data_IF_768844227506
#
_entry.id   IF_768844227506
#
_cell.length_a   1.000
_cell.length_b   1.000
_cell.length_c   1.000
_cell.angle_alpha   90.00
_cell.angle_beta   90.00
_cell.angle_gamma   90.00
#
_symmetry.space_group_name_H-M   'P 1'
#
loop_
_entity.id
_entity.type
_entity.pdbx_description
1 polymer ?
#
# COMPACT_ATOMS: atom_id res chain seq x y z
N UNK A 1 -11.25 -11.19 -0.40
CA UNK A 1 -10.03 -10.10 -0.85
C UNK A 1 -10.03 -8.99 0.35
N UNK A 2 -8.94 -9.03 1.26
CA UNK A 2 -9.41 -7.99 2.84
C UNK A 2 -8.33 -7.06 2.79
N UNK A 3 -8.12 -6.24 2.74
CA UNK A 3 -7.82 -4.66 2.48
C UNK A 3 -6.54 -4.55 3.55
N UNK A 4 -5.40 -4.02 2.77
CA UNK A 4 -4.78 -3.29 3.45
C UNK A 4 -4.80 -1.56 2.92
N UNK A 5 -4.79 -1.04 4.27
CA UNK A 5 -5.51 0.36 4.23
C UNK A 5 -3.92 1.54 3.87
N UNK A 6 -4.15 1.86 2.46
CA UNK A 6 -3.64 2.87 1.71
C UNK A 6 -4.36 4.61 1.74
N UNK A 7 -4.37 5.30 1.90
CA UNK A 7 -5.36 6.65 1.97
C UNK A 7 -4.75 7.36 0.81
N UNK A 8 -4.81 8.18 -0.18
CA UNK A 8 -4.74 9.25 -0.89
C UNK A 8 -6.13 10.35 -0.36
N UNK A 9 -6.06 10.94 -0.70
CA UNK A 9 -5.17 12.57 -0.53
C UNK A 9 -6.04 13.42 1.08
N UNK A 10 -5.04 14.27 1.89
CA UNK A 10 -4.93 14.91 2.53
C UNK A 10 -5.29 14.32 4.05
N UNK A 11 -5.65 13.08 3.92
CA UNK A 11 -5.45 12.38 5.41
C UNK A 11 -4.91 11.03 5.87
N UNK A 12 -3.90 10.78 6.06
CA UNK A 12 -3.61 9.19 5.95
C UNK A 12 -3.72 8.25 7.23
N UNK A 13 -4.36 7.41 6.90
CA UNK A 13 -4.55 6.17 8.25
C UNK A 13 -3.24 5.93 8.58
N UNK A 14 -3.62 4.78 9.22
CA UNK A 14 -2.11 4.32 9.94
C UNK A 14 -2.58 2.71 10.65
N UNK A 15 -2.83 1.75 9.97
CA UNK A 15 -3.51 0.66 10.56
C UNK A 15 -2.92 -0.54 10.39
N UNK A 16 -2.37 -1.17 9.25
CA UNK A 16 -2.37 -2.42 8.82
C UNK A 16 -1.39 -3.23 10.33
N UNK A 17 -0.31 -2.24 11.11
CA UNK A 17 0.93 -2.86 11.79
C UNK A 17 0.08 -2.78 13.43
N UNK A 18 -0.67 -2.45 13.61
CA UNK A 18 -1.30 -2.29 14.80
C UNK A 18 -1.51 -3.46 15.44
N UNK A 19 -1.67 -4.57 15.03
CA UNK A 19 -1.39 -5.90 14.95
C UNK A 19 -0.79 -7.28 14.17
N UNK A 20 -0.22 -7.06 13.58
CA UNK A 20 0.26 -8.23 12.58
C UNK A 20 1.66 -8.77 13.18
N UNK A 21 2.40 -7.63 13.99
CA UNK A 21 3.56 -8.09 14.75
C UNK A 21 2.98 -8.94 15.69
N UNK A 22 1.99 -9.03 16.06
CA UNK A 22 1.24 -10.29 17.14
C UNK A 22 0.82 -11.41 16.67
N UNK A 23 0.41 -10.90 15.36
CA UNK A 23 0.50 -12.64 14.52
C UNK A 23 1.37 -13.66 14.30
N UNK A 24 2.50 -13.11 13.79
CA UNK A 24 3.43 -12.99 13.63
C UNK A 24 4.54 -13.14 14.97
N UNK A 25 4.78 -14.61 15.92
CA UNK A 25 5.48 -14.59 17.29
C UNK A 25 6.42 -13.92 17.23
N UNK A 26 6.60 -12.90 16.67
CA UNK A 26 8.21 -12.00 17.36
C UNK A 26 7.81 -11.82 18.65
N UNK A 27 6.94 -11.47 19.32
CA UNK A 27 6.84 -11.36 20.80
C UNK A 27 7.88 -11.95 21.70
N UNK A 28 7.82 -13.78 21.14
CA UNK A 28 8.40 -14.69 21.91
C UNK A 28 10.75 -14.73 21.89
N UNK A 29 10.88 -13.20 21.42
CA UNK A 29 12.11 -13.04 21.57
C UNK A 29 12.68 -12.15 22.29
N UNK A 30 11.89 -11.35 23.20
CA UNK A 30 12.22 -10.58 23.68
C UNK A 30 13.89 -9.86 24.19
N UNK A 31 14.37 -11.35 24.67
CA UNK A 31 15.68 -10.68 25.13
C UNK A 31 17.02 -10.68 23.68
N UNK A 32 16.69 -11.08 22.86
CA UNK A 32 17.93 -11.41 21.77
C UNK A 32 18.16 -10.10 20.80
N UNK A 33 16.46 -9.93 20.11
CA UNK A 33 16.71 -8.28 19.65
C UNK A 33 17.09 -7.25 20.54
N UNK A 34 16.72 -7.07 21.29
CA UNK A 34 16.92 -5.42 22.53
C UNK A 34 18.46 -5.32 22.40
N UNK A 35 19.70 -5.84 22.25
CA UNK A 35 20.80 -5.79 22.68
C UNK A 35 21.93 -5.76 21.19
N UNK A 36 21.58 -5.60 20.62
CA UNK A 36 22.99 -5.33 19.39
C UNK A 36 22.81 -4.84 18.39
N UNK A 37 23.56 -3.93 17.75
CA UNK A 37 23.33 -2.50 16.83
C UNK A 37 23.00 -2.37 15.47
N UNK A 38 23.09 -1.66 14.59
CA UNK A 38 22.09 -1.32 14.01
C UNK A 38 22.30 -1.59 11.99
N UNK A 39 21.74 -1.82 11.25
CA UNK A 39 21.85 -2.49 9.49
C UNK A 39 20.85 -1.94 9.07
N UNK A 40 21.09 -1.58 7.37
CA UNK A 40 20.16 -0.39 6.81
C UNK A 40 19.04 -1.26 6.07
N UNK A 41 17.66 -0.50 5.90
CA UNK A 41 17.02 -1.21 4.69
C UNK A 41 16.54 -0.10 3.84
N UNK A 42 16.85 -0.59 2.52
CA UNK A 42 16.30 0.28 1.42
C UNK A 42 14.88 -0.12 0.90
N UNK A 43 14.21 0.70 0.89
CA UNK A 43 12.69 0.30 0.44
C UNK A 43 12.81 1.11 -0.78
N UNK A 44 12.42 0.33 -1.63
CA UNK A 44 13.10 1.32 -3.41
C UNK A 44 11.95 0.06 -4.01
N UNK A 45 10.98 0.56 -4.92
CA UNK A 45 10.21 2.02 -5.84
C UNK A 45 8.98 1.90 -6.21
N UNK A 46 8.01 2.84 -6.15
CA UNK A 46 6.69 2.77 -6.15
C UNK A 46 6.49 4.52 -6.60
N UNK A 47 5.96 5.23 -5.57
CA UNK A 47 5.22 6.49 -5.33
C UNK A 47 5.95 7.72 -4.91
N UNK A 48 7.20 7.31 -4.31
CA UNK A 48 7.85 7.95 -3.14
C UNK A 48 7.29 8.14 -1.52
N UNK A 49 7.47 9.22 -0.91
CA UNK A 49 7.48 8.79 1.04
C UNK A 49 7.20 10.22 1.10
N UNK A 50 6.12 10.09 2.42
CA UNK A 50 5.47 11.21 2.63
C UNK A 50 6.36 11.49 4.47
N UNK A 51 7.42 11.97 3.86
CA UNK A 51 8.31 12.03 5.55
C UNK A 51 7.51 12.80 6.78
N UNK A 52 6.92 13.94 6.55
CA UNK A 52 6.10 13.97 7.94
C UNK A 52 5.55 12.82 8.67
N UNK A 53 5.38 11.80 8.27
CA UNK A 53 4.55 10.91 8.53
C UNK A 53 5.09 10.21 10.26
N UNK A 54 4.40 10.20 11.08
CA UNK A 54 5.10 9.90 12.48
C UNK A 54 5.87 9.03 12.26
N UNK A 55 5.53 8.00 11.30
CA UNK A 55 6.31 6.60 11.30
C UNK A 55 7.44 7.19 11.04
N UNK A 56 8.22 8.30 10.38
CA UNK A 56 9.24 8.27 10.12
C UNK A 56 10.09 9.22 10.91
N UNK A 57 9.66 9.33 11.87
CA UNK A 57 10.15 10.28 13.21
C UNK A 57 11.37 9.45 13.54
N UNK A 58 12.29 9.93 13.73
CA UNK A 58 14.49 9.43 14.49
C UNK A 58 14.04 9.36 15.46
N UNK A 59 12.65 9.91 16.67
CA UNK A 59 13.07 9.35 17.81
C UNK A 59 13.85 8.29 18.35
N UNK A 60 14.33 7.57 18.86
CA UNK A 60 15.28 6.67 19.23
C UNK A 60 15.37 5.87 18.13
N UNK A 61 16.34 6.87 17.20
CA UNK A 61 16.71 5.97 16.11
C UNK A 61 18.16 6.07 16.33
N UNK A 62 18.55 5.16 16.04
CA UNK A 62 20.16 4.88 16.14
C UNK A 62 20.57 5.97 15.08
N UNK A 63 22.44 5.98 15.11
CA UNK A 63 23.11 6.69 14.36
C UNK A 63 23.43 6.29 13.06
N UNK A 64 23.21 7.39 12.06
CA UNK A 64 23.56 6.57 10.51
C UNK A 64 24.57 6.01 10.43
N UNK A 65 24.73 5.14 10.36
CA UNK A 65 25.72 4.15 9.58
C UNK A 65 27.13 4.38 8.27
N UNK A 66 28.27 4.70 9.03
CA UNK A 66 29.25 5.62 8.18
C UNK A 66 29.61 4.91 6.96
N UNK A 67 28.65 3.95 6.79
CA UNK A 67 29.14 3.02 5.33
C UNK A 67 28.06 3.56 4.25
N UNK A 68 26.89 4.52 4.84
CA UNK A 68 25.78 5.06 3.74
C UNK A 68 26.61 5.80 2.83
N UNK A 69 26.47 5.94 1.70
CA UNK A 69 26.50 7.12 0.57
C UNK A 69 25.81 7.63 -0.05
N UNK A 70 24.50 7.35 0.33
CA UNK A 70 23.24 8.09 -0.47
C UNK A 70 23.10 9.79 0.20
N UNK A 71 22.01 10.11 -0.25
CA UNK A 71 21.76 11.63 0.09
C UNK A 71 20.28 11.75 -0.36
N UNK A 72 19.53 13.18 0.47
CA UNK A 72 18.23 13.67 0.07
C UNK A 72 18.68 14.99 -1.15
N UNK A 73 17.69 14.20 -1.62
CA UNK A 73 17.66 15.17 -3.32
C UNK A 73 16.54 16.51 -2.52
N UNK A 74 16.37 17.98 -2.90
CA UNK A 74 15.37 18.79 -3.18
C UNK A 74 14.76 18.48 -4.13
N UNK A 75 13.40 19.14 -4.22
CA UNK A 75 12.66 18.41 -5.36
C UNK A 75 11.61 19.47 -4.78
N UNK A 76 10.24 19.33 -5.80
CA UNK A 76 9.02 19.89 -5.87
C UNK A 76 8.66 19.19 -4.07
N UNK A 77 8.05 20.53 -3.23
CA UNK A 77 7.78 20.51 -1.46
C UNK A 77 8.80 19.34 -1.04
N UNK A 78 10.27 19.05 -1.39
CA UNK A 78 10.80 18.33 -0.99
C UNK A 78 12.27 18.42 -0.82
N UNK A 79 12.73 19.29 0.23
CA UNK A 79 13.89 19.67 1.37
C UNK A 79 14.62 18.45 1.51
N UNK A 80 16.34 18.46 1.84
CA UNK A 80 17.12 17.78 2.13
C UNK A 80 17.15 18.12 3.93
N UNK A 81 16.50 18.82 4.46
CA UNK A 81 15.80 18.80 5.64
C UNK A 81 14.60 17.67 6.13
N UNK A 82 14.18 17.19 5.32
CA UNK A 82 12.80 16.15 5.22
C UNK A 82 13.85 14.67 5.54
N UNK A 83 15.21 14.98 5.25
CA UNK A 83 15.77 13.56 5.58
C UNK A 83 16.26 13.88 7.04
N UNK A 84 16.24 12.37 7.78
CA UNK A 84 16.11 12.26 9.30
C UNK A 84 16.98 10.99 9.67
N UNK A 85 17.38 11.06 10.80
CA UNK A 85 18.10 9.43 10.95
C UNK A 85 16.92 8.32 11.39
N UNK A 86 15.90 8.63 10.72
CA UNK A 86 15.28 7.65 10.07
C UNK A 86 14.68 7.28 8.84
N UNK A 87 14.95 8.58 8.28
CA UNK A 87 14.68 8.59 6.85
C UNK A 87 16.40 9.28 6.20
N UNK A 88 17.31 8.11 5.65
CA UNK A 88 18.27 8.76 5.56
C UNK A 88 18.82 8.95 4.33
N UNK A 89 17.93 9.07 3.16
CA UNK A 89 18.21 9.16 1.93
C UNK A 89 16.89 9.01 0.81
N UNK A 90 16.44 10.17 -0.16
CA UNK A 90 15.28 10.14 -0.96
C UNK A 90 15.93 10.71 -1.79
N UNK A 91 15.53 9.90 -3.03
CA UNK A 91 15.76 10.34 -4.71
C UNK A 91 14.30 10.23 -5.12
N UNK A 92 14.36 10.92 -6.48
CA UNK A 92 13.40 10.51 -7.85
C UNK A 92 14.26 10.61 -9.03
N UNK A 93 14.04 9.39 -9.74
CA UNK A 93 14.52 9.39 -11.47
C UNK A 93 13.16 9.41 -12.29
N UNK A 94 13.43 10.49 -13.03
CA UNK A 94 12.47 10.75 -13.88
C UNK A 94 12.73 11.10 -15.00
N UNK A 95 14.37 10.48 -15.88
CA UNK A 95 14.79 10.97 -16.95
C UNK A 95 13.86 10.47 -17.95
N UNK A 96 13.62 9.02 -17.99
CA UNK A 96 13.05 8.53 -18.59
C UNK A 96 11.71 8.78 -19.44
N UNK A 97 10.82 9.09 -18.27
CA UNK A 97 9.85 9.78 -18.32
C UNK A 97 9.60 10.96 -18.95
N UNK A 98 11.08 12.15 -18.54
CA UNK A 98 10.68 13.04 -19.29
C UNK A 98 11.27 12.95 -20.58
N UNK A 99 12.49 12.17 -21.24
CA UNK A 99 12.64 11.43 -22.68
C UNK A 99 11.40 11.19 -23.52
N UNK A 100 10.39 10.52 -22.97
CA UNK A 100 9.22 10.12 -23.41
C UNK A 100 8.18 11.81 -23.78
N UNK A 101 8.58 12.13 -23.81
CA UNK A 101 7.48 13.93 -23.73
C UNK A 101 6.80 13.91 -22.58
N UNK A 102 6.91 12.74 -21.65
CA UNK A 102 5.71 13.47 -20.52
C UNK A 102 6.05 14.31 -19.66
N UNK A 103 5.39 14.79 -18.94
CA UNK A 103 5.51 15.64 -17.88
C UNK A 103 5.24 15.22 -16.52
N UNK A 104 5.62 15.65 -15.25
CA UNK A 104 5.04 15.44 -13.96
C UNK A 104 3.63 16.54 -13.62
N UNK A 105 2.45 15.73 -13.54
CA UNK A 105 1.78 17.18 -13.04
C UNK A 105 2.29 17.61 -12.14
N UNK A 106 1.79 19.28 -11.87
CA UNK A 106 2.17 20.09 -10.64
C UNK A 106 1.23 19.80 -9.34
N UNK A 107 1.78 19.90 -8.26
CA UNK A 107 1.77 19.78 -7.11
C UNK A 107 0.05 19.70 -6.30
N UNK A 108 -0.54 19.40 -7.28
CA UNK A 108 -2.23 19.07 -6.69
C UNK A 108 -2.30 17.69 -7.50
N UNK A 109 -1.24 16.99 -8.32
CA UNK A 109 -1.89 15.56 -8.65
C UNK A 109 0.13 14.80 -8.51
N UNK A 110 1.14 15.08 -8.83
CA UNK A 110 2.33 14.22 -8.32
C UNK A 110 3.37 16.19 -7.64
N UNK A 111 4.32 15.24 -7.45
CA UNK A 111 5.61 15.99 -7.16
C UNK A 111 7.40 15.43 -7.96
N UNK A 112 7.59 16.34 -8.72
CA UNK A 112 8.85 16.14 -8.93
C UNK A 112 9.82 16.05 -8.37
N UNK A 113 9.75 15.22 -6.92
CA UNK A 113 10.90 14.90 -6.21
C UNK A 113 10.18 13.66 -5.41
N UNK A 114 11.20 13.35 -4.52
CA UNK A 114 10.60 11.78 -3.34
C UNK A 114 9.60 11.81 -2.72
N UNK A 115 8.74 12.98 -2.77
CA UNK A 115 7.28 13.10 -2.04
C UNK A 115 6.56 12.08 -3.07
N UNK A 116 5.43 11.52 -1.97
CA UNK A 116 4.55 10.56 -2.59
C UNK A 116 3.34 11.39 -2.64
N UNK A 117 2.70 10.96 -3.87
CA UNK A 117 1.55 12.03 -4.52
C UNK A 117 0.40 10.66 -4.73
N UNK A 118 0.67 9.35 -4.16
CA UNK A 118 -0.35 8.36 -3.63
C UNK A 118 -0.67 8.24 -2.82
N UNK A 119 0.20 7.59 -1.63
CA UNK A 119 0.37 6.88 -0.40
C UNK A 119 0.84 5.72 -0.61
N UNK A 120 0.75 4.84 -1.22
CA UNK A 120 1.06 3.54 -1.36
C UNK A 120 2.86 3.31 -1.05
N UNK A 121 3.45 3.73 -1.02
CA UNK A 121 5.35 3.81 -0.71
C UNK A 121 4.96 4.16 0.62
N UNK A 122 4.50 5.16 0.83
CA UNK A 122 4.56 5.80 2.33
C UNK A 122 4.17 4.58 3.69
N UNK A 123 3.25 3.53 2.97
CA UNK A 123 2.28 2.74 3.74
C UNK A 123 3.58 1.30 3.08
N UNK A 124 3.80 0.90 2.25
CA UNK A 124 4.64 -0.34 2.62
C UNK A 124 6.08 0.24 3.28
N UNK A 125 6.59 1.47 3.34
CA UNK A 125 7.61 2.23 3.86
C UNK A 125 7.36 1.77 5.38
N UNK A 126 6.32 2.27 6.08
CA UNK A 126 5.89 2.59 7.35
C UNK A 126 5.56 0.54 7.55
N UNK A 127 5.15 0.11 6.90
CA UNK A 127 5.20 -1.74 7.08
C UNK A 127 6.34 -2.24 7.33
N UNK A 128 7.01 -2.01 6.64
CA UNK A 128 8.68 -2.56 6.74
C UNK A 128 9.10 -2.26 7.56
N UNK A 129 9.99 -0.71 7.99
CA UNK A 129 10.18 0.09 8.68
C UNK A 129 9.53 0.36 9.75
N UNK A 130 8.24 1.13 10.33
CA UNK A 130 7.88 2.36 10.57
C UNK A 130 8.69 2.29 12.06
N UNK A 131 8.17 3.13 12.55
CA UNK A 131 8.91 3.26 14.21
C UNK A 131 7.66 3.41 15.09
N UNK A 132 7.79 3.39 16.34
CA UNK A 132 6.20 3.06 16.84
C UNK A 132 5.09 4.54 17.09
N UNK A 133 4.20 4.02 16.55
CA UNK A 133 3.61 5.59 16.99
C UNK A 133 2.34 5.08 17.52
N UNK A 134 1.81 5.64 18.40
CA UNK A 134 1.03 5.04 19.84
C UNK A 134 -0.43 5.81 19.25
N UNK A 135 -1.58 4.87 19.57
CA UNK A 135 -2.86 5.65 19.09
C UNK A 135 -3.15 6.08 18.15
N UNK A 136 -2.59 4.94 17.22
CA UNK A 136 -2.71 5.07 15.75
C UNK A 136 -4.28 4.59 15.12
N UNK A 137 -5.00 4.93 14.10
CA UNK A 137 -6.11 4.42 14.06
C UNK A 137 -6.78 5.37 12.49
N UNK A 138 -8.10 4.39 11.68
CA UNK A 138 -8.51 5.13 11.03
C UNK A 138 -9.88 5.33 11.34
N UNK A 139 -9.89 6.45 11.50
CA UNK A 139 -11.37 7.25 12.16
C UNK A 139 -11.73 6.33 13.25
N UNK A 140 -11.24 5.73 14.08
CA UNK A 140 -11.58 5.09 15.34
C UNK A 140 -11.30 3.65 15.23
N UNK A 141 -11.13 3.00 14.14
CA UNK A 141 -10.77 1.59 13.48
C UNK A 141 -9.38 1.30 13.81
N UNK A 142 -9.15 0.29 14.20
CA UNK A 142 -8.14 -0.83 14.56
C UNK A 142 -7.05 -0.07 15.11
N UNK A 143 -7.56 0.98 16.37
CA UNK A 143 -6.63 1.74 17.44
C UNK A 143 -5.86 0.68 17.93
N UNK A 144 -4.50 0.88 18.09
CA UNK A 144 -3.32 0.29 18.63
C UNK A 144 -1.91 1.37 18.29
N UNK A 145 -0.64 0.35 18.67
CA UNK A 145 0.30 1.31 18.42
C UNK A 145 0.83 0.79 17.20
N UNK A 146 0.93 1.78 15.76
CA UNK A 146 1.67 1.07 14.79
C UNK A 146 2.96 1.18 14.59
N UNK A 147 3.43 -0.22 14.17
CA UNK A 147 5.48 -0.05 13.92
C UNK A 147 5.61 -1.17 12.61
N UNK A 148 6.80 -0.59 11.84
CA UNK A 148 7.56 -1.56 11.03
C UNK A 148 7.79 -3.13 11.82
N UNK A 149 7.60 -4.17 10.78
CA UNK A 149 8.61 -5.28 11.43
C UNK A 149 9.77 -4.85 11.95
N UNK A 150 10.68 -3.94 11.34
CA UNK A 150 12.08 -3.85 11.67
C UNK A 150 11.97 -2.02 12.33
N UNK A 151 11.44 -2.08 13.09
CA UNK A 151 11.10 -0.49 13.56
C UNK A 151 12.13 0.51 13.74
N UNK A 152 13.89 0.04 13.87
CA UNK A 152 15.12 0.53 14.49
C UNK A 152 15.91 0.74 12.79
N UNK A 153 15.07 -0.20 11.70
CA UNK A 153 16.12 0.13 10.41
C UNK A 153 15.90 1.24 9.78
N UNK A 154 17.07 1.83 9.48
CA UNK A 154 16.80 3.18 8.16
C UNK A 154 16.12 2.98 7.48
N UNK A 155 15.51 3.96 6.70
CA UNK A 155 14.77 3.27 5.62
C UNK A 155 15.45 4.85 4.27
N UNK A 156 15.42 4.46 3.09
CA UNK A 156 15.99 5.11 2.05
C UNK A 156 14.99 4.76 0.86
N UNK A 157 14.41 6.38 0.75
CA UNK A 157 13.48 6.47 -0.53
C UNK A 157 14.17 5.84 -1.76
N UNK A 158 13.14 5.56 -3.17
CA UNK A 158 14.22 5.78 -4.65
C UNK A 158 12.64 5.94 -5.44
N UNK A 159 12.00 6.75 -5.98
CA UNK A 159 10.74 7.34 -6.75
C UNK A 159 11.22 7.08 -7.61
N UNK A 160 10.79 6.17 -8.36
CA UNK A 160 10.82 5.70 -9.86
C UNK A 160 9.45 5.61 -10.57
N UNK A 161 8.16 5.96 -10.20
CA UNK A 161 7.43 6.21 -11.01
C UNK A 161 6.34 7.52 -10.31
N UNK A 162 5.97 7.88 -11.38
CA UNK A 162 4.91 9.29 -11.31
C UNK A 162 3.69 9.08 -11.68
N UNK A 163 2.64 9.77 -11.38
CA UNK A 163 1.38 9.65 -12.01
C UNK A 163 1.12 9.74 -13.15
N UNK A 164 2.38 10.32 -14.33
CA UNK A 164 2.76 10.41 -16.00
C UNK A 164 2.56 8.66 -15.93
N UNK A 165 3.37 8.18 -15.49
CA UNK A 165 3.74 6.45 -15.46
C UNK A 165 2.37 5.53 -15.63
N UNK A 166 1.44 5.86 -14.42
CA UNK A 166 0.28 5.08 -14.23
C UNK A 166 -0.43 4.49 -15.73
N UNK A 167 -0.35 5.00 -16.64
CA UNK A 167 -1.33 4.10 -17.86
C UNK A 167 -0.08 4.33 -18.91
N UNK A 168 1.14 3.72 -18.81
CA UNK A 168 2.18 3.25 -19.86
C UNK A 168 3.91 3.11 -19.42
N UNK A 169 4.37 2.66 -20.01
CA UNK A 169 6.07 1.55 -19.59
C UNK A 169 6.86 3.01 -19.24
N UNK A 170 6.92 4.08 -19.12
CA UNK A 170 7.78 5.15 -20.10
C UNK A 170 8.52 5.06 -18.71
N UNK A 171 8.50 5.38 -17.45
CA UNK A 171 9.41 5.20 -16.55
C UNK A 171 9.75 4.00 -16.29
N UNK A 172 9.48 2.95 -16.92
CA UNK A 172 9.91 1.72 -16.72
C UNK A 172 12.18 1.57 -16.58
N UNK A 173 12.59 2.33 -17.60
CA UNK A 173 14.32 2.56 -17.35
C UNK A 173 14.53 3.49 -16.18
N UNK A 174 14.12 4.18 -15.81
CA UNK A 174 13.85 4.95 -14.08
C UNK A 174 13.65 4.14 -12.93
N UNK A 175 12.83 3.07 -13.23
CA UNK A 175 13.28 2.21 -11.98
C UNK A 175 14.06 1.62 -12.12
N UNK A 176 14.58 0.81 -12.76
CA UNK A 176 15.43 0.24 -13.20
C UNK A 176 17.06 1.39 -12.54
N UNK A 177 17.00 2.70 -13.04
CA UNK A 177 17.74 3.57 -12.72
C UNK A 177 18.17 3.75 -10.84
N UNK A 178 16.23 3.63 -10.42
CA UNK A 178 16.53 3.79 -8.90
C UNK A 178 16.56 2.37 -8.33
N UNK A 179 17.01 1.48 -8.97
CA UNK A 179 17.94 -0.18 -8.32
C UNK A 179 19.60 0.09 -8.27
N UNK A 180 19.84 0.13 -9.84
CA UNK A 180 21.17 0.76 -9.50
C UNK A 180 21.71 1.68 -8.36
N UNK A 181 21.34 2.52 -8.47
CA UNK A 181 21.29 3.80 -7.51
C UNK A 181 21.73 3.44 -5.82
N UNK A 182 20.36 2.46 -5.76
CA UNK A 182 19.88 2.00 -4.37
C UNK A 182 21.55 1.04 -4.16
N UNK A 183 22.27 0.39 -4.84
CA UNK A 183 22.97 -0.89 -4.91
C UNK A 183 24.22 0.20 -4.37
N UNK A 184 24.34 1.15 -5.31
CA UNK A 184 25.68 1.98 -5.05
C UNK A 184 25.60 2.84 -4.08
N UNK A 185 24.46 2.95 -3.37
CA UNK A 185 24.44 3.93 -2.22
C UNK A 185 24.86 2.80 -0.97
N UNK A 186 24.70 1.67 -1.12
CA UNK A 186 25.37 0.82 0.23
C UNK A 186 23.98 -0.23 0.56
N UNK A 187 22.78 0.08 -0.09
CA UNK A 187 21.60 -1.16 0.88
C UNK A 187 21.36 -2.19 0.58
N UNK A 188 21.03 -2.27 2.40
CA UNK A 188 21.11 -4.36 2.32
C UNK A 188 20.68 -5.09 2.02
N UNK A 189 18.69 -4.47 1.63
CA UNK A 189 17.71 -4.60 1.04
C UNK A 189 16.91 -4.12 0.34
N UNK A 190 16.26 -4.25 -0.56
CA UNK A 190 15.29 -4.03 -1.45
C UNK A 190 14.05 -4.30 -1.52
N UNK A 191 12.93 -3.53 -0.95
CA UNK A 191 11.36 -3.72 -0.74
C UNK A 191 10.85 -3.31 -1.87
N UNK A 192 10.76 -3.94 -2.95
CA UNK A 192 9.71 -3.80 -4.10
C UNK A 192 8.56 -4.11 -4.76
N UNK A 193 7.54 -3.36 -4.23
CA UNK A 193 5.71 -3.11 -4.21
C UNK A 193 5.34 -2.77 -5.36
N UNK A 194 5.96 -3.63 -6.70
CA UNK A 194 5.80 -3.10 -8.18
C UNK A 194 6.22 -4.55 -8.91
N UNK A 195 5.47 -4.62 -10.09
CA UNK A 195 5.37 -5.33 -11.68
C UNK A 195 4.77 -4.89 -12.28
N UNK A 196 5.72 -5.83 -13.67
CA UNK A 196 5.25 -5.02 -14.74
C UNK A 196 4.40 -6.52 -15.66
N UNK A 197 4.08 -6.06 -16.94
CA UNK A 197 3.72 -7.26 -17.29
C UNK A 197 4.88 -8.48 -17.18
N UNK A 198 4.31 -9.71 -17.15
CA UNK A 198 5.22 -10.84 -17.67
C UNK A 198 5.59 -10.70 -18.73
N UNK A 199 7.55 -10.68 -18.77
CA UNK A 199 8.54 -10.44 -19.78
C UNK A 199 9.52 -11.91 -19.46
N UNK A 200 10.82 -11.79 -20.16
CA UNK A 200 11.91 -12.73 -20.01
C UNK A 200 12.44 -11.82 -19.02
N UNK A 201 13.07 -12.56 -18.82
CA UNK A 201 14.11 -11.96 -17.36
C UNK A 201 14.92 -11.36 -18.18
N UNK A 202 15.98 -10.96 -19.44
CA UNK A 202 16.50 -10.11 -19.59
C UNK A 202 16.00 -8.69 -20.57
N UNK A 203 14.48 -9.26 -20.41
CA UNK A 203 13.79 -7.73 -20.92
C UNK A 203 13.01 -7.02 -19.47
N UNK A 204 13.17 -7.50 -18.36
CA UNK A 204 12.06 -7.55 -16.93
C UNK A 204 13.36 -6.34 -16.18
N UNK A 205 13.17 -5.31 -15.94
CA UNK A 205 14.32 -3.96 -15.73
C UNK A 205 13.97 -4.29 -14.15
N UNK A 206 13.28 -5.45 -13.10
CA UNK A 206 12.80 -5.82 -12.17
C UNK A 206 13.85 -6.75 -12.28
N UNK A 207 13.98 -8.02 -12.76
CA UNK A 207 14.88 -8.96 -12.73
C UNK A 207 16.41 -8.71 -12.73
N UNK A 208 16.18 -7.94 -13.91
CA UNK A 208 17.57 -7.27 -14.25
C UNK A 208 18.31 -6.58 -13.22
N UNK A 209 17.93 -5.92 -12.22
CA UNK A 209 18.48 -5.18 -11.41
C UNK A 209 18.33 -5.93 -10.30
N UNK A 210 17.53 -6.94 -9.81
CA UNK A 210 17.42 -7.40 -8.90
C UNK A 210 18.50 -8.34 -8.66
N UNK A 211 19.16 -8.82 -9.86
CA UNK A 211 20.06 -9.85 -10.13
C UNK A 211 21.68 -9.24 -9.72
N UNK A 212 21.40 -8.08 -10.51
CA UNK A 212 22.61 -7.10 -9.56
C UNK A 212 22.96 -6.79 -8.36
N UNK A 213 21.80 -6.69 -7.72
CA UNK A 213 21.21 -6.94 -6.03
C UNK A 213 21.67 -8.05 -5.76
N UNK A 214 21.30 -9.31 -5.87
CA UNK A 214 21.51 -9.97 -5.42
C UNK A 214 23.05 -10.44 -5.40
N UNK A 215 23.91 -10.33 -6.70
CA UNK A 215 24.86 -10.53 -6.88
C UNK A 215 26.36 -9.66 -5.53
N UNK A 216 25.81 -8.26 -5.45
CA UNK A 216 26.61 -7.78 -4.22
C UNK A 216 25.86 -8.06 -2.60
N UNK A 217 25.25 -9.37 -2.70
CA UNK A 217 24.95 -9.62 -1.23
C UNK A 217 23.58 -8.95 -0.71
N UNK A 218 22.50 -7.96 -1.98
CA UNK A 218 21.70 -7.31 -1.03
C UNK A 218 19.78 -8.14 -1.56
N UNK A 219 19.47 -8.60 -0.28
CA UNK A 219 18.11 -9.16 -0.72
C UNK A 219 16.80 -8.21 -1.00
N UNK A 220 16.16 -9.43 -2.30
CA UNK A 220 15.32 -8.44 -2.77
C UNK A 220 14.17 -9.09 -2.41
N UNK A 221 13.26 -8.28 -2.27
CA UNK A 221 11.29 -9.09 -1.88
C UNK A 221 10.82 -8.30 -2.74
N UNK A 222 9.82 -9.10 -3.41
CA UNK A 222 9.26 -8.57 -4.84
C UNK A 222 7.41 -8.82 -4.14
N UNK A 223 6.31 -8.00 -4.49
CA UNK A 223 4.90 -8.76 -4.72
C UNK A 223 4.75 -9.58 -5.96
N UNK A 224 3.69 -10.18 -5.77
CA UNK A 224 3.31 -11.46 -6.47
C UNK A 224 2.92 -11.10 -7.59
N UNK A 225 2.31 -10.15 -7.24
CA UNK A 225 0.63 -8.98 -7.85
C UNK A 225 -0.85 -9.59 -7.50
N UNK A 226 -1.36 -8.76 -8.00
CA UNK A 226 -3.08 -9.08 -7.82
C UNK A 226 -3.78 -9.99 -8.86
N UNK A 227 -3.42 -9.97 -9.76
CA UNK A 227 -4.12 -10.66 -10.67
C UNK A 227 -4.71 -12.00 -10.73
N UNK A 228 -4.10 -12.31 -9.65
CA UNK A 228 -4.96 -13.68 -9.04
C UNK A 228 -6.40 -14.38 -9.17
N UNK A 229 -7.51 -13.35 -9.65
CA UNK A 229 -8.85 -13.69 -10.17
C UNK A 229 -8.54 -13.95 -11.57
N UNK A 230 -8.21 -13.92 -12.12
CA UNK A 230 -7.95 -13.92 -13.60
C UNK A 230 -7.36 -15.41 -14.16
N UNK A 231 -6.62 -16.01 -12.97
CA UNK A 231 -6.77 -17.68 -12.65
C UNK A 231 -5.19 -18.04 -12.84
N UNK A 232 -4.75 -19.17 -13.29
CA UNK A 232 -3.17 -19.53 -12.75
C UNK A 232 -2.36 -19.01 -13.85
N UNK A 233 -0.96 -18.87 -13.44
CA UNK A 233 0.08 -18.13 -14.23
C UNK A 233 0.06 -16.78 -13.95
N UNK A 234 -0.77 -16.30 -12.74
CA UNK A 234 -0.97 -14.63 -12.94
C UNK A 234 0.19 -13.92 -12.06
N UNK A 235 1.41 -14.51 -11.62
CA UNK A 235 2.40 -14.45 -10.85
C UNK A 235 3.10 -13.37 -11.90
N UNK A 236 3.83 -12.11 -10.59
CA UNK A 236 4.80 -11.63 -11.46
C UNK A 236 6.55 -11.61 -10.40
N UNK A 237 6.99 -10.99 -10.66
CA UNK A 237 8.22 -10.79 -10.26
C UNK A 237 8.94 -12.13 -10.35
N UNK A 238 8.73 -13.47 -10.90
CA UNK A 238 8.96 -14.95 -10.68
C UNK A 238 10.49 -15.34 -11.21
N UNK A 239 11.39 -14.19 -11.05
CA UNK A 239 12.76 -14.63 -11.49
C UNK A 239 13.34 -15.22 -10.22
N UNK A 240 14.31 -16.71 -10.22
CA UNK A 240 14.36 -16.96 -9.15
C UNK A 240 15.30 -16.53 -8.35
N UNK A 241 15.90 -15.63 -8.23
CA UNK A 241 17.04 -15.09 -7.42
C UNK A 241 15.88 -13.83 -6.58
N UNK A 242 14.60 -13.37 -6.72
CA UNK A 242 13.32 -12.44 -6.30
C UNK A 242 12.87 -13.28 -5.29
N UNK A 243 12.74 -13.37 -4.02
CA UNK A 243 11.68 -13.53 -3.04
C UNK A 243 10.36 -13.05 -3.18
N UNK A 244 9.47 -13.21 -3.94
CA UNK A 244 8.05 -13.20 -4.56
C UNK A 244 7.22 -13.84 -3.47
N UNK A 245 6.75 -12.74 -3.09
CA UNK A 245 5.49 -12.44 -2.07
C UNK A 245 4.09 -12.77 -2.08
N UNK A 246 3.11 -13.86 -2.05
CA UNK A 246 1.70 -13.26 -1.86
C UNK A 246 0.96 -13.08 -0.40
N UNK A 247 -0.47 -12.83 -1.04
CA UNK A 247 -0.59 -12.05 0.35
C UNK A 247 -1.85 -13.06 0.85
N UNK A 248 -1.79 -13.02 2.29
CA UNK A 248 -2.66 -13.51 3.21
C UNK A 248 -3.54 -12.87 4.19
N UNK A 249 -4.82 -13.58 4.52
CA UNK A 249 -5.07 -12.54 5.22
C UNK A 249 -4.62 -12.84 7.13
N UNK A 250 -5.32 -12.03 7.94
CA UNK A 250 -5.10 -11.98 9.48
C UNK A 250 -6.67 -12.21 9.88
N UNK A 251 -6.17 -12.81 10.97
CA UNK A 251 -7.36 -12.88 12.44
C UNK A 251 -8.40 -11.49 12.24
N UNK A 252 -7.99 -10.67 12.39
CA UNK A 252 -8.52 -9.08 12.41
C UNK A 252 -9.43 -8.93 11.09
N UNK A 253 -10.67 -8.74 11.84
CA UNK A 253 -11.73 -8.78 10.78
C UNK A 253 -12.44 -7.21 10.99
N UNK A 254 -13.41 -6.62 10.55
CA UNK A 254 -13.62 -5.15 10.64
C UNK A 254 -15.15 -5.33 10.66
N UNK A 255 -15.79 -5.43 11.52
CA UNK A 255 -17.26 -5.87 11.83
C UNK A 255 -18.69 -4.97 12.27
N UNK A 256 -19.43 -5.09 11.44
CA UNK A 256 -20.49 -3.87 11.30
C UNK A 256 -21.84 -4.80 12.01
N UNK A 257 -22.63 -4.76 13.18
CA UNK A 257 -23.68 -5.23 13.50
C UNK A 257 -24.95 -4.49 12.48
N UNK A 258 -25.50 -5.13 12.15
CA UNK A 258 -26.82 -5.00 11.93
C UNK A 258 -27.70 -5.31 12.72
N UNK A 259 -28.87 -4.79 13.69
CA UNK A 259 -30.28 -5.16 14.14
C UNK A 259 -31.38 -4.84 13.73
N UNK A 260 -31.98 -5.43 13.49
CA UNK A 260 -33.64 -5.71 12.48
C UNK A 260 -34.13 -5.39 13.82
N UNK A 261 -35.64 -4.72 13.75
CA UNK A 261 -36.44 -4.34 14.25
C UNK A 261 -37.73 -5.64 15.14
N UNK A 262 -36.96 -6.81 14.23
CA UNK A 262 -37.13 -8.34 14.36
C UNK A 262 -36.77 -8.59 15.85
N UNK A 263 -35.52 -8.16 16.21
CA UNK A 263 -34.61 -8.14 17.24
C UNK A 263 -33.34 -9.37 16.65
N UNK A 264 -33.40 -9.95 15.19
CA UNK A 264 -32.64 -10.39 14.63
C UNK A 264 -31.51 -9.45 14.62
N UNK A 265 -30.43 -10.08 14.87
CA UNK A 265 -28.72 -9.43 15.24
C UNK A 265 -27.69 -10.22 14.09
N UNK A 266 -27.45 -9.60 12.72
CA UNK A 266 -26.27 -9.79 12.40
C UNK A 266 -24.86 -9.40 12.42
N UNK A 267 -24.03 -10.04 12.49
CA UNK A 267 -22.39 -9.41 12.11
C UNK A 267 -21.94 -9.74 11.07
N UNK A 268 -21.60 -8.57 10.10
CA UNK A 268 -21.39 -8.70 8.87
C UNK A 268 -19.94 -7.84 8.77
N UNK A 269 -19.33 -8.24 8.25
CA UNK A 269 -17.85 -7.23 7.92
C UNK A 269 -18.12 -6.19 6.90
N UNK A 270 -17.65 -4.71 7.53
CA UNK A 270 -18.06 -3.76 6.74
C UNK A 270 -16.56 -3.01 7.31
N UNK A 271 -15.99 -2.43 5.76
CA UNK A 271 -15.04 -1.81 5.90
C UNK A 271 -15.26 -0.10 5.39
N UNK A 272 -16.19 -0.06 5.76
CA UNK A 272 -17.04 2.11 6.30
C UNK A 272 -15.68 2.27 7.41
N UNK A 273 -15.00 3.39 6.75
CA UNK A 273 -14.13 3.87 8.03
C UNK A 273 -14.58 4.56 8.69
N UNK A 274 -15.84 5.01 8.99
CA UNK A 274 -15.79 5.82 10.28
C UNK A 274 -17.13 4.79 10.90
N UNK A 275 -17.16 5.58 12.42
CA UNK A 275 -18.06 4.82 12.89
C UNK A 275 -19.79 5.12 13.41
N UNK A 276 -20.48 5.02 12.00
CA UNK A 276 -21.79 5.74 12.07
C UNK A 276 -22.77 4.67 12.22
N UNK A 277 -23.72 5.11 13.45
CA UNK A 277 -24.20 4.83 13.56
C UNK A 277 -26.04 5.12 13.21
N UNK A 278 -26.43 4.31 11.70
CA UNK A 278 -27.66 4.23 11.43
C UNK A 278 -28.71 3.25 12.00
N UNK A 279 -29.59 4.55 12.42
CA UNK A 279 -31.16 3.52 13.20
C UNK A 279 -32.28 4.17 12.94
N UNK A 280 -33.16 3.46 12.87
CA UNK A 280 -34.84 3.78 12.29
C UNK A 280 -34.42 4.00 10.85
N UNK A 281 -33.90 3.21 9.75
CA UNK A 281 -33.57 3.16 8.54
C UNK A 281 -34.79 2.54 7.54
N UNK A 282 -35.28 2.35 6.71
CA UNK A 282 -35.85 1.02 5.92
C UNK A 282 -35.45 0.54 5.41
N UNK A 283 -35.87 -0.21 5.10
CA UNK A 283 -35.14 -1.62 4.33
C UNK A 283 -35.85 -1.38 2.56
N UNK A 284 -34.84 -1.59 1.57
CA UNK A 284 -34.77 -1.73 0.67
C UNK A 284 -34.13 -3.16 0.15
N UNK A 285 -35.53 -4.29 -0.60
CA UNK A 285 -34.59 -5.21 -1.40
C UNK A 285 -35.72 -5.13 -2.57
N UNK A 286 -34.80 -5.65 -3.61
CA UNK A 286 -35.49 -5.50 -5.05
C UNK A 286 -36.47 -6.89 -5.50
N UNK A 287 -36.76 -7.10 -4.51
CA UNK A 287 -37.48 -8.87 -4.86
C UNK A 287 -38.94 -8.77 -5.74
N UNK A 288 -38.88 -9.75 -6.02
CA UNK A 288 -39.29 -10.03 -7.33
C UNK A 288 -38.94 -9.93 -8.58
N UNK A 289 -37.73 -9.01 -8.25
CA UNK A 289 -37.02 -8.61 -9.74
C UNK A 289 -35.40 -9.13 -9.73
N UNK A 290 -35.02 -9.65 -10.21
CA UNK A 290 -33.85 -10.63 -10.57
C UNK A 290 -32.92 -9.48 -11.27
N UNK A 291 -32.74 -8.82 -11.37
CA UNK A 291 -31.64 -7.27 -11.72
C UNK A 291 -31.80 -6.12 -10.22
N UNK A 292 -33.05 -5.99 -10.11
CA UNK A 292 -33.12 -5.27 -8.69
C UNK A 292 -32.43 -6.15 -7.51
N UNK A 293 -32.79 -7.52 -7.43
CA UNK A 293 -32.20 -8.09 -6.37
C UNK A 293 -30.87 -8.28 -6.19
N UNK A 294 -30.47 -8.29 -7.39
CA UNK A 294 -28.87 -8.29 -7.40
C UNK A 294 -28.18 -7.06 -7.25
N UNK A 295 -28.89 -5.96 -7.14
CA UNK A 295 -28.09 -4.72 -7.39
C UNK A 295 -27.30 -4.63 -9.22
N UNK A 296 -27.51 -5.05 -9.81
CA UNK A 296 -27.92 -4.91 -11.54
C UNK A 296 -27.31 -3.42 -11.61
N UNK A 297 -25.79 -2.94 -12.42
CA UNK A 297 -25.88 -1.86 -12.95
C UNK A 297 -26.99 -1.34 -13.83
N UNK A 298 -27.83 -0.26 -12.96
CA UNK A 298 -28.61 0.52 -13.98
C UNK A 298 -30.40 0.27 -13.47
N UNK A 299 -30.05 -0.87 -12.23
CA UNK A 299 -31.15 -1.56 -12.41
C UNK A 299 -31.69 -0.41 -10.99
N UNK A 300 -31.79 0.11 -10.20
CA UNK A 300 -32.01 0.56 -8.88
C UNK A 300 -32.38 2.56 -9.47
N UNK A 301 -32.94 2.37 -8.89
CA UNK A 301 -34.48 3.36 -9.23
C UNK A 301 -33.85 4.90 -7.83
N UNK A 302 -33.16 5.81 -7.76
CA UNK A 302 -32.87 7.18 -7.13
C UNK A 302 -33.95 7.27 -5.67
N UNK A 303 -34.95 7.51 -6.79
CA UNK A 303 -36.65 8.13 -5.86
C UNK A 303 -36.35 6.96 -4.90
N UNK A 304 -36.48 5.27 -5.09
CA UNK A 304 -36.67 4.51 -3.83
C UNK A 304 -36.26 4.02 -3.35
N UNK A 305 -34.87 4.18 -3.46
CA UNK A 305 -34.32 3.71 -2.30
C UNK A 305 -33.68 4.87 -1.49
N UNK A 306 -33.46 6.24 -2.43
CA UNK A 306 -32.68 7.66 -1.32
C UNK A 306 -33.13 7.24 -0.21
N UNK A 307 -32.10 7.72 1.34
CA UNK A 307 -32.14 7.50 2.50
C UNK A 307 -32.90 5.99 3.28
N UNK A 308 -32.81 4.84 2.55
CA UNK A 308 -32.79 3.55 2.89
C UNK A 308 -31.39 2.50 2.48
N UNK A 309 -31.50 1.62 3.51
CA UNK A 309 -30.58 0.60 3.50
C UNK A 309 -30.94 -0.61 2.37
N UNK A 310 -30.10 -0.50 1.49
CA UNK A 310 -30.24 -1.39 0.21
C UNK A 310 -29.62 -3.00 0.57
N UNK A 311 -30.12 -3.89 0.18
CA UNK A 311 -29.81 -5.52 0.43
C UNK A 311 -30.00 -6.06 -0.99
N UNK A 312 -28.66 -5.92 -1.28
CA UNK A 312 -28.11 -6.96 -2.65
C UNK A 312 -27.72 -8.46 -2.53
N UNK A 313 -28.74 -9.33 -3.11
CA UNK A 313 -28.14 -10.69 -3.08
C UNK A 313 -26.90 -10.93 -4.07
N UNK A 314 -25.79 -11.69 -3.43
CA UNK A 314 -24.14 -11.72 -3.67
C UNK A 314 -24.68 -13.27 -4.74
N UNK A 315 -24.18 -12.58 -6.20
CA UNK A 315 -24.20 -13.95 -6.76
C UNK A 315 -22.36 -13.70 -7.85
N UNK A 316 -22.66 -14.51 -8.49
CA UNK A 316 -21.49 -14.71 -9.35
C UNK A 316 -21.45 -13.93 -10.65
N UNK A 317 -23.23 -13.32 -10.93
CA UNK A 317 -23.21 -12.71 -12.23
C UNK A 317 -23.10 -11.09 -12.30
N UNK A 318 -22.51 -10.79 -11.10
CA UNK A 318 -22.34 -9.65 -10.89
C UNK A 318 -21.26 -8.98 -9.62
N UNK A 319 -20.04 -8.73 -10.13
CA UNK A 319 -19.50 -8.48 -9.22
C UNK A 319 -19.61 -7.83 -7.67
N UNK A 320 -19.14 -7.86 -6.61
CA UNK A 320 -19.45 -7.09 -5.67
C UNK A 320 -18.93 -5.55 -5.63
N UNK A 321 -18.31 -5.24 -5.99
CA UNK A 321 -18.14 -3.85 -6.52
C UNK A 321 -18.98 -2.97 -7.73
N UNK A 322 -19.52 -3.90 -9.13
CA UNK A 322 -20.32 -3.17 -9.19
C UNK A 322 -21.94 -2.96 -8.75
N UNK A 323 -22.11 -3.60 -7.61
CA UNK A 323 -23.23 -3.88 -6.81
C UNK A 323 -23.24 -2.54 -5.84
N UNK A 324 -22.02 -2.31 -5.26
CA UNK A 324 -21.82 -1.05 -4.54
C UNK A 324 -21.73 0.58 -5.67
N UNK A 325 -21.09 0.24 -6.42
CA UNK A 325 -21.32 1.14 -7.43
C UNK A 325 -22.63 1.97 -7.92
N UNK A 326 -23.56 0.52 -8.16
CA UNK A 326 -25.11 1.05 -8.28
C UNK A 326 -26.11 1.52 -7.15
N UNK A 327 -25.40 1.14 -5.89
CA UNK A 327 -26.20 1.23 -4.70
C UNK A 327 -25.42 2.53 -4.06
N UNK A 328 -24.13 2.92 -4.38
CA UNK A 328 -23.74 4.46 -3.76
C UNK A 328 -23.70 5.19 -4.80
N UNK A 329 -23.68 5.24 -6.42
CA UNK A 329 -24.61 6.22 -7.30
C UNK A 329 -26.07 6.59 -6.84
N UNK A 330 -26.96 5.43 -6.95
CA UNK A 330 -28.24 5.96 -6.77
C UNK A 330 -28.65 6.66 -5.21
N UNK A 331 -28.19 5.83 -4.11
CA UNK A 331 -28.41 6.24 -2.88
C UNK A 331 -27.49 7.27 -2.31
N UNK A 332 -26.38 7.77 -2.74
CA UNK A 332 -25.79 8.65 -1.97
C UNK A 332 -24.73 9.13 -3.60
N UNK A 333 -25.22 10.48 -3.79
CA UNK A 333 -23.52 11.22 -4.48
C UNK A 333 -22.82 12.04 -3.63
N UNK A 334 -21.77 11.30 -4.08
CA UNK A 334 -19.95 12.63 -3.44
C UNK A 334 -19.78 12.77 -4.93
N UNK A 335 -18.96 14.08 -4.64
CA UNK A 335 -18.54 14.90 -5.45
C UNK A 335 -16.88 14.75 -6.22
N UNK A 336 -16.28 13.63 -5.68
CA UNK A 336 -14.87 13.32 -6.44
C UNK A 336 -14.43 12.18 -6.60
N UNK A 337 -14.45 12.23 -7.69
CA UNK A 337 -14.10 10.58 -8.44
C UNK A 337 -12.23 10.46 -7.94
N UNK A 338 -11.95 9.16 -7.05
CA UNK A 338 -10.67 8.30 -6.90
C UNK A 338 -10.54 6.98 -7.77
N UNK A 339 -11.07 6.65 -8.49
CA UNK A 339 -10.56 5.45 -9.75
C UNK A 339 -11.96 5.05 -10.84
N UNK A 340 -11.30 5.00 -11.96
CA UNK A 340 -12.52 4.36 -12.82
C UNK A 340 -12.68 3.33 -12.99
N UNK A 341 -13.71 2.28 -13.42
CA UNK A 341 -13.56 1.01 -13.26
C UNK A 341 -14.66 1.21 -14.85
N UNK A 342 -14.29 1.08 -16.30
CA UNK A 342 -14.56 1.13 -16.94
C UNK A 342 -15.28 2.62 -16.99
N UNK A 343 -17.02 2.32 -17.59
CA UNK A 343 -17.75 4.18 -17.59
C UNK A 343 -17.91 4.73 -15.90
N UNK A 344 -17.68 4.07 -15.05
CA UNK A 344 -17.55 4.51 -13.87
C UNK A 344 -16.63 4.92 -12.56
N UNK A 345 -17.22 6.25 -12.50
CA UNK A 345 -16.49 6.46 -11.25
C UNK A 345 -16.54 6.23 -9.88
N UNK A 346 -15.30 5.47 -9.56
CA UNK A 346 -15.51 5.20 -7.93
C UNK A 346 -15.19 6.41 -7.19
N UNK A 347 -15.77 6.91 -6.23
CA UNK A 347 -16.30 7.92 -5.55
C UNK A 347 -16.25 8.37 -4.19
N UNK A 348 -14.93 8.10 -3.41
CA UNK A 348 -14.86 8.25 -2.33
C UNK A 348 -13.77 9.36 -1.94
N UNK A 349 -13.61 10.30 -1.14
CA UNK A 349 -12.70 10.75 -0.01
C UNK A 349 -11.36 9.86 0.07
N UNK A 350 -11.43 8.54 0.55
CA UNK A 350 -10.66 7.68 1.02
C UNK A 350 -11.14 6.22 0.35
N UNK A 351 -9.89 5.48 0.13
CA UNK A 351 -9.80 3.93 -0.38
C UNK A 351 -9.04 3.36 0.07
N UNK A 352 -9.34 1.70 0.14
CA UNK A 352 -8.99 0.54 0.90
C UNK A 352 -7.92 -0.07 -0.27
N UNK A 353 -6.75 -0.33 -0.30
CA UNK A 353 -6.03 -0.56 -0.96
C UNK A 353 -5.21 -2.14 -0.54
N UNK A 354 -5.75 -3.24 -1.23
CA UNK A 354 -5.41 -4.73 -0.40
C UNK A 354 -4.41 -5.34 -1.64
N UNK A 355 -3.10 -6.06 -1.74
CA UNK A 355 -2.13 -6.44 -2.54
C UNK A 355 -1.07 -6.96 -1.71
N UNK A 356 -0.54 -7.48 -2.57
CA UNK A 356 0.73 -8.50 -2.54
C UNK A 356 1.56 -7.16 -2.33
N UNK A 357 1.48 -6.02 -2.66
CA UNK A 357 2.12 -4.74 -2.64
C UNK A 357 2.23 -4.61 -0.96
N UNK A 358 1.28 -5.21 -0.08
CA UNK A 358 1.57 -4.95 1.25
C UNK A 358 2.19 -5.71 2.04
N UNK A 359 2.12 -7.54 1.45
CA UNK A 359 2.94 -8.30 2.23
C UNK A 359 4.48 -8.47 1.94
N UNK A 360 4.70 -7.81 0.39
CA UNK A 360 6.20 -8.07 0.33
C UNK A 360 7.40 -6.76 0.97
N UNK A 361 6.59 -5.47 1.65
CA UNK A 361 7.51 -5.27 2.94
C UNK A 361 7.59 -5.52 4.40
N UNK A 362 6.65 -7.05 4.41
CA UNK A 362 6.48 -7.65 6.04
C UNK A 362 7.74 -8.72 5.53
N UNK A 363 8.06 -9.15 4.33
CA UNK A 363 9.07 -10.20 3.99
C UNK A 363 10.53 -9.49 4.32
N UNK A 364 10.64 -8.42 4.06
CA UNK A 364 11.92 -7.04 3.80
C UNK A 364 11.93 -6.93 5.52
N UNK A 365 10.95 -6.69 5.82
CA UNK A 365 10.97 -6.61 7.76
C UNK A 365 11.96 -7.28 8.10
N UNK A 366 11.60 -8.42 7.92
CA UNK A 366 12.11 -9.98 8.25
C UNK A 366 13.72 -9.96 8.19
N UNK A 367 13.50 -9.49 6.59
CA UNK A 367 15.16 -9.75 5.89
C UNK A 367 15.77 -8.51 6.99
N UNK A 368 15.58 -7.73 7.07
CA UNK A 368 16.33 -6.59 8.14
C UNK A 368 16.39 -6.94 9.32
N UNK A 369 15.73 -7.89 10.19
CA UNK A 369 15.76 -8.47 11.24
C UNK A 369 16.71 -9.68 11.31
N UNK A 370 16.68 -10.62 10.11
CA UNK A 370 17.84 -11.80 9.86
C UNK A 370 19.10 -10.67 9.68
N UNK A 371 19.31 -9.82 8.68
CA UNK A 371 20.67 -9.28 8.31
C UNK A 371 21.38 -8.97 9.73
N UNK A 372 20.39 -7.80 10.42
CA UNK A 372 21.07 -8.07 11.98
C UNK A 372 21.84 -9.11 12.71
N UNK A 373 21.14 -10.19 12.59
CA UNK A 373 21.59 -11.16 13.32
C UNK A 373 22.92 -12.07 12.51
N UNK A 374 22.74 -12.27 11.48
CA UNK A 374 23.40 -12.98 10.38
C UNK A 374 24.07 -11.80 9.21
N UNK A 375 24.77 -10.69 9.27
CA UNK A 375 25.29 -9.75 8.80
C UNK A 375 26.01 -10.36 7.39
N UNK A 376 26.34 -11.40 7.25
CA UNK A 376 26.49 -12.51 5.66
C UNK A 376 25.52 -13.39 4.58
#
# INVERSE_FOLDING_TARGET
>A
MDVALTISRNHQCRIRTTTSDIYYPIRSFPYVFFLLGTRFMALVVDSGIWPESESFSDKGMPQVPKKWKGKCENGTQFGSSNCNKKLIGARSFSKALKAAGLKIPPPEEDYDSARDFKGHDTHTASTATGNHVAGANCFGQARGIARGVAPQAHIAMYKGLFKADMNNLAGTPDVLAAIDQAIADGVDILSMSLGFGQMHYYEDVIAIGALSAVEQGIFVSCSAGNDGEYGYGTVKNAAEWITTVGASTIDRTFTSTLKLESGFVVEAQSYYLQNVRITNTSLYHGKGHSNKSICAPGALDSSKIAGKVVVCDQTDLVPSTDQWIEVSSNAYTPNKPYKQFGSYDFVTDYALDSGTSMAAPYVAGIGALIKKVHPE
#
